data_IF_630808104952
#
_entry.id   IF_630808104952
#
_cell.length_a   1.000
_cell.length_b   1.000
_cell.length_c   1.000
_cell.angle_alpha   90.00
_cell.angle_beta   90.00
_cell.angle_gamma   90.00
#
_symmetry.space_group_name_H-M   'P 1'
#
loop_
_entity.id
_entity.type
_entity.pdbx_description
1 polymer ?
#
# COMPACT_ATOMS: atom_id res chain seq x y z
N UNK A 1 -7.49 -49.24 14.54
CA UNK A 1 -6.12 -49.04 14.58
C UNK A 1 -5.41 -49.23 13.14
N UNK A 2 -5.40 -47.81 12.65
CA UNK A 2 -4.80 -47.41 11.08
C UNK A 2 -3.61 -46.07 11.88
N UNK A 3 -2.30 -46.46 11.11
CA UNK A 3 -1.31 -45.88 11.19
C UNK A 3 -0.57 -45.37 10.01
N UNK A 4 -0.82 -44.19 10.00
CA UNK A 4 -0.40 -43.75 8.20
C UNK A 4 1.26 -43.13 8.02
N UNK A 5 2.11 -43.35 7.90
CA UNK A 5 3.77 -43.51 7.26
C UNK A 5 3.50 -42.40 6.54
N UNK A 6 4.39 -41.42 7.11
CA UNK A 6 5.07 -40.58 5.75
C UNK A 6 6.35 -40.99 5.66
N UNK A 7 7.05 -40.91 4.80
CA UNK A 7 8.08 -40.79 4.00
C UNK A 7 9.29 -39.60 4.69
N UNK A 8 10.45 -39.85 4.95
CA UNK A 8 11.34 -38.33 5.28
C UNK A 8 12.09 -38.55 4.08
N UNK A 9 12.28 -36.98 3.70
CA UNK A 9 13.50 -36.73 2.70
C UNK A 9 14.84 -36.38 3.28
N UNK A 10 16.25 -36.66 2.62
CA UNK A 10 17.45 -36.69 3.02
C UNK A 10 18.09 -35.09 2.80
N UNK A 11 18.47 -34.89 4.04
CA UNK A 11 19.14 -33.42 3.77
C UNK A 11 20.97 -34.12 3.28
N UNK A 12 21.47 -32.90 2.11
CA UNK A 12 22.07 -33.07 1.60
C UNK A 12 22.98 -31.76 2.53
N UNK A 13 24.60 -32.04 2.54
CA UNK A 13 25.70 -31.63 3.02
C UNK A 13 26.07 -30.64 2.06
N UNK A 14 26.95 -29.96 2.84
CA UNK A 14 27.86 -28.84 1.71
C UNK A 14 28.94 -29.74 1.25
N UNK A 15 29.60 -29.46 0.08
CA UNK A 15 31.11 -30.05 -0.12
C UNK A 15 32.10 -28.98 0.00
N UNK A 16 33.34 -29.32 0.97
CA UNK A 16 34.26 -28.62 1.00
C UNK A 16 35.20 -29.14 -0.50
N UNK A 17 35.90 -27.88 -0.32
CA UNK A 17 36.68 -27.93 -1.87
C UNK A 17 38.23 -26.77 -0.96
N UNK A 18 39.22 -28.10 -1.41
CA UNK A 18 40.94 -28.18 -0.53
C UNK A 18 41.01 -26.94 -1.60
N UNK A 19 42.15 -25.71 -1.45
CA UNK A 19 43.53 -25.40 -1.75
C UNK A 19 44.65 -26.10 -1.66
N UNK A 20 45.06 -26.12 -2.86
CA UNK A 20 46.52 -26.54 -3.09
C UNK A 20 47.53 -26.00 -4.18
N UNK A 21 48.46 -25.56 -4.51
CA UNK A 21 49.32 -24.33 -4.74
C UNK A 21 50.18 -24.59 -5.93
N UNK A 22 50.64 -23.44 -6.36
CA UNK A 22 51.59 -23.44 -7.06
C UNK A 22 51.80 -23.19 -9.08
N UNK A 23 51.35 -22.21 -9.75
CA UNK A 23 51.86 -21.40 -10.95
C UNK A 23 52.59 -20.14 -10.79
N UNK A 24 53.70 -20.36 -11.41
CA UNK A 24 54.68 -19.26 -11.49
C UNK A 24 54.29 -18.01 -12.26
N UNK A 25 54.70 -16.86 -12.17
CA UNK A 25 54.42 -15.44 -13.24
C UNK A 25 56.28 -15.13 -13.38
N UNK A 26 56.26 -15.03 -14.60
CA UNK A 26 57.66 -14.41 -15.18
C UNK A 26 57.98 -13.11 -14.99
N UNK A 27 58.97 -13.03 -14.54
CA UNK A 27 59.55 -11.38 -14.72
C UNK A 27 60.49 -11.51 -15.90
N UNK A 28 59.86 -9.95 -16.98
CA UNK A 28 60.49 -9.28 -17.67
C UNK A 28 59.91 -7.89 -17.79
N UNK A 29 60.93 -7.34 -17.35
CA UNK A 29 59.98 -5.67 -17.39
C UNK A 29 60.05 -4.72 -18.99
N UNK A 30 59.34 -3.54 -18.56
CA UNK A 30 59.44 -2.18 -19.38
C UNK A 30 58.60 -1.36 -18.66
N UNK A 31 59.03 -0.24 -18.22
CA UNK A 31 58.26 0.63 -17.53
C UNK A 31 58.58 1.78 -18.72
N UNK A 32 57.75 3.31 -18.94
CA UNK A 32 57.28 3.72 -17.82
C UNK A 32 55.93 4.14 -18.45
N UNK A 33 54.95 4.67 -17.43
CA UNK A 33 54.30 6.23 -18.03
C UNK A 33 53.84 6.33 -16.49
N UNK A 34 54.17 7.47 -15.48
CA UNK A 34 53.23 8.50 -14.52
C UNK A 34 52.08 9.10 -14.91
N UNK A 35 50.57 8.47 -14.59
CA UNK A 35 49.59 9.14 -14.58
C UNK A 35 48.63 8.74 -13.63
N UNK A 36 49.23 9.12 -11.98
CA UNK A 36 48.81 8.99 -10.98
C UNK A 36 47.30 9.83 -10.98
N UNK A 37 46.14 9.44 -11.63
CA UNK A 37 44.84 10.44 -10.83
C UNK A 37 43.83 9.58 -10.67
N UNK A 38 43.94 9.36 -9.38
CA UNK A 38 42.23 9.65 -8.84
C UNK A 38 41.55 8.76 -8.98
N UNK A 39 41.76 7.19 -7.85
CA UNK A 39 40.45 6.33 -7.67
C UNK A 39 39.53 7.33 -6.95
N UNK A 40 38.10 8.25 -7.34
CA UNK A 40 37.42 8.83 -6.58
C UNK A 40 36.75 7.38 -6.47
N UNK A 41 36.02 6.92 -5.21
CA UNK A 41 35.05 6.39 -5.30
C UNK A 41 34.14 6.66 -5.99
N UNK A 42 33.45 6.32 -6.59
CA UNK A 42 31.78 6.51 -7.74
C UNK A 42 30.79 6.18 -6.43
N UNK A 43 30.73 6.72 -5.13
CA UNK A 43 29.38 6.65 -4.62
C UNK A 43 28.48 7.02 -6.09
N UNK A 44 28.15 6.21 -6.33
CA UNK A 44 26.24 6.61 -7.22
C UNK A 44 25.16 7.33 -6.09
N UNK A 45 25.24 8.58 -5.94
CA UNK A 45 24.59 8.98 -5.54
C UNK A 45 22.99 8.83 -5.70
N UNK A 46 22.19 8.02 -5.25
CA UNK A 46 20.94 7.59 -5.87
C UNK A 46 20.21 8.91 -5.40
N UNK A 47 19.87 9.64 -6.87
CA UNK A 47 19.28 10.56 -7.21
C UNK A 47 18.00 10.34 -6.51
N UNK A 48 17.96 10.19 -5.10
CA UNK A 48 16.20 10.55 -4.94
C UNK A 48 15.81 11.69 -5.07
N UNK A 49 14.66 11.22 -6.15
CA UNK A 49 13.49 12.00 -6.90
C UNK A 49 12.76 12.52 -5.17
N UNK A 50 12.51 14.11 -5.18
CA UNK A 50 12.03 14.26 -4.19
C UNK A 50 10.85 13.38 -3.97
N UNK A 51 10.74 12.61 -2.95
CA UNK A 51 9.00 12.31 -2.66
C UNK A 51 8.07 13.27 -3.11
N UNK A 52 7.20 12.96 -4.00
CA UNK A 52 6.09 13.71 -4.45
C UNK A 52 4.97 13.42 -3.87
N UNK A 53 4.74 15.11 -3.11
CA UNK A 53 3.55 14.83 -2.02
C UNK A 53 2.30 15.61 -2.28
N UNK A 54 1.46 14.78 -2.22
CA UNK A 54 -0.15 15.29 -2.50
C UNK A 54 -0.86 15.66 -1.21
N UNK A 55 -1.13 17.06 -0.66
CA UNK A 55 -1.89 16.95 0.23
C UNK A 55 -3.09 18.02 -0.05
N UNK A 56 -4.36 17.03 0.66
CA UNK A 56 -5.95 17.46 0.70
C UNK A 56 -6.10 18.01 2.23
N UNK A 57 -6.60 19.05 2.33
CA UNK A 57 -6.68 19.81 3.22
C UNK A 57 -8.40 20.16 3.75
N UNK A 58 -9.31 19.75 4.88
CA UNK A 58 -10.17 19.72 5.38
C UNK A 58 -11.52 19.20 4.73
N UNK A 59 -11.45 17.91 3.65
CA UNK A 59 -12.24 17.47 3.22
C UNK A 59 -13.51 17.59 3.38
N UNK A 60 -14.71 17.64 2.80
CA UNK A 60 -16.11 17.36 3.04
C UNK A 60 -16.48 15.88 2.88
N UNK A 61 -16.97 15.86 4.21
CA UNK A 61 -17.51 13.76 3.98
C UNK A 61 -19.09 13.66 3.76
N UNK A 62 -19.51 13.21 2.84
CA UNK A 62 -18.61 11.84 2.13
C UNK A 62 -17.47 12.30 1.56
N UNK A 63 -16.01 11.80 1.11
CA UNK A 63 -15.50 12.86 0.84
C UNK A 63 -14.34 10.98 -0.50
N UNK A 64 -14.42 11.52 -2.09
CA UNK A 64 -13.38 10.47 -2.49
C UNK A 64 -12.52 11.86 -3.29
N UNK A 65 -11.51 10.78 -4.29
CA UNK A 65 -10.39 11.84 -4.64
C UNK A 65 -10.00 10.51 -5.10
N UNK A 66 -9.65 10.58 -6.53
CA UNK A 66 -8.70 9.47 -7.61
C UNK A 66 -7.42 9.73 -6.98
N UNK A 67 -6.98 8.44 -7.55
CA UNK A 67 -5.14 8.29 -7.23
C UNK A 67 -4.82 7.78 -8.88
N UNK A 68 -3.99 8.76 -9.15
CA UNK A 68 -4.09 9.06 -10.42
C UNK A 68 -2.75 8.36 -11.04
N UNK A 69 -1.62 7.80 -9.76
CA UNK A 69 -0.40 6.88 -9.82
C UNK A 69 -0.66 5.84 -9.13
N UNK A 70 -0.36 4.62 -10.31
CA UNK A 70 -0.11 3.03 -9.35
C UNK A 70 0.69 2.85 -8.10
N UNK A 71 -0.82 2.21 -7.04
CA UNK A 71 0.30 2.08 -6.06
C UNK A 71 1.63 1.37 -6.12
N UNK A 72 2.51 1.63 -5.19
CA UNK A 72 3.56 0.48 -5.52
C UNK A 72 4.28 0.66 -4.09
N UNK A 73 5.39 -0.72 -3.79
CA UNK A 73 5.38 -0.66 -2.44
C UNK A 73 6.28 0.63 -1.92
N UNK A 74 6.13 0.84 -0.63
CA UNK A 74 6.26 2.43 -0.13
C UNK A 74 5.42 3.51 0.03
N UNK A 75 4.26 3.20 -1.18
CA UNK A 75 3.30 4.32 -1.20
C UNK A 75 2.81 4.39 0.23
N UNK A 76 2.20 5.68 1.13
CA UNK A 76 1.73 5.74 1.98
C UNK A 76 0.75 6.98 1.78
N UNK A 77 -0.59 6.42 2.88
CA UNK A 77 -1.90 7.24 2.98
C UNK A 77 -1.78 7.42 4.67
N UNK A 78 -1.65 8.86 4.80
CA UNK A 78 -1.77 9.34 5.65
C UNK A 78 -3.08 10.35 6.09
N UNK A 79 -4.34 9.99 6.69
CA UNK A 79 -5.22 10.43 7.03
C UNK A 79 -5.58 11.25 8.80
N UNK A 80 -5.81 12.32 8.82
CA UNK A 80 -5.41 13.12 9.94
C UNK A 80 -6.85 13.55 10.55
N UNK A 81 -7.62 13.75 11.61
CA UNK A 81 -8.87 13.77 11.64
C UNK A 81 -9.43 13.86 13.36
N UNK A 82 -10.45 14.06 13.36
CA UNK A 82 -11.16 13.93 14.31
C UNK A 82 -12.31 12.63 14.72
N UNK A 83 -12.49 11.61 15.51
CA UNK A 83 -12.75 10.69 15.96
C UNK A 83 -14.69 11.09 15.87
N UNK A 84 -15.56 10.61 15.98
CA UNK A 84 -16.92 11.06 16.42
C UNK A 84 -17.01 11.58 17.64
N UNK A 85 -17.85 12.51 17.91
CA UNK A 85 -18.27 12.55 19.52
C UNK A 85 -19.27 11.76 19.70
N UNK A 86 -20.05 11.20 19.27
CA UNK A 86 -21.48 10.25 19.71
C UNK A 86 -20.73 9.01 19.08
N UNK A 87 -21.87 7.62 18.72
CA UNK A 87 -21.32 6.67 18.60
C UNK A 87 -21.30 6.16 17.01
N UNK A 88 -21.14 7.48 16.48
CA UNK A 88 -20.84 6.72 14.82
C UNK A 88 -20.22 6.11 13.99
N UNK A 89 -20.01 5.10 13.38
CA UNK A 89 -18.89 4.70 12.68
C UNK A 89 -18.71 5.09 11.55
N UNK A 90 -16.88 5.40 10.99
CA UNK A 90 -16.21 6.08 10.13
C UNK A 90 -15.74 4.51 9.23
N UNK A 91 -15.65 5.12 8.11
CA UNK A 91 -14.85 4.20 6.94
C UNK A 91 -13.90 4.88 6.11
N UNK A 92 -12.94 4.31 5.74
CA UNK A 92 -11.77 4.59 4.75
C UNK A 92 -11.81 3.19 3.83
N UNK A 93 -11.94 4.06 2.42
CA UNK A 93 -12.17 2.59 1.49
C UNK A 93 -10.77 2.97 0.43
N UNK A 94 -10.20 2.14 -0.19
CA UNK A 94 -9.46 2.14 -1.30
C UNK A 94 -10.36 1.01 -1.96
N UNK A 95 -10.66 2.28 -3.72
CA UNK A 95 -11.86 1.36 -4.45
C UNK A 95 -10.90 1.44 -5.54
N UNK A 96 -11.85 0.45 -6.65
CA UNK A 96 -11.54 -0.12 -7.74
C UNK A 96 -12.70 -0.20 -8.77
N UNK A 97 -13.39 0.50 -9.28
CA UNK A 97 -14.47 0.24 -10.26
C UNK A 97 -15.68 -0.01 -8.82
N UNK A 98 -15.97 -1.71 -9.32
CA UNK A 98 -17.18 -1.76 -8.30
C UNK A 98 -16.20 -2.91 -7.10
N UNK A 99 -15.09 -2.65 -6.84
CA UNK A 99 -14.53 -3.22 -5.86
C UNK A 99 -14.34 -2.20 -4.57
N UNK A 100 -13.66 -2.82 -3.51
CA UNK A 100 -13.59 -2.05 -2.30
C UNK A 100 -12.24 -3.25 -1.97
N UNK A 101 -10.69 -2.25 -2.61
CA UNK A 101 -9.68 -3.40 -2.06
C UNK A 101 -9.60 -3.62 -0.90
N UNK A 102 -9.05 -2.17 0.12
CA UNK A 102 -9.21 -2.35 1.33
C UNK A 102 -10.39 -1.77 2.10
N UNK A 103 -10.65 -1.98 3.26
CA UNK A 103 -11.85 -1.73 3.82
C UNK A 103 -11.53 -1.36 5.20
N UNK A 104 -11.46 -0.24 5.98
CA UNK A 104 -10.99 0.17 7.43
C UNK A 104 -12.43 0.74 7.89
N UNK A 105 -13.11 -0.19 8.98
CA UNK A 105 -14.22 0.21 9.13
C UNK A 105 -13.62 0.80 11.08
N UNK A 106 -13.92 1.79 11.36
CA UNK A 106 -13.86 2.40 13.07
C UNK A 106 -15.44 2.19 13.19
N UNK A 107 -15.29 0.95 14.36
CA UNK A 107 -16.70 0.92 15.16
C UNK A 107 -16.83 1.48 16.27
N UNK A 108 -17.77 2.21 16.58
CA UNK A 108 -18.08 2.82 18.15
C UNK A 108 -19.66 2.64 18.74
N UNK A 109 -20.23 1.75 18.06
CA UNK A 109 -21.44 1.91 18.15
C UNK A 109 -21.78 0.11 18.93
N UNK A 110 -22.84 -0.41 19.23
CA UNK A 110 -23.66 -1.64 19.48
C UNK A 110 -22.42 -2.52 20.55
N UNK A 111 -21.74 -1.97 20.96
CA UNK A 111 -21.50 -2.68 22.01
C UNK A 111 -20.30 -3.27 21.24
N UNK A 112 -19.84 -2.62 20.33
CA UNK A 112 -18.82 -2.83 19.39
C UNK A 112 -17.25 -1.97 19.28
N UNK A 113 -15.84 -2.02 20.06
CA UNK A 113 -15.46 -1.04 19.87
C UNK A 113 -14.04 -1.82 19.29
N UNK A 114 -13.87 -1.71 18.22
CA UNK A 114 -13.42 -2.45 17.36
C UNK A 114 -13.49 -1.79 15.52
N UNK A 115 -11.62 -2.10 14.71
CA UNK A 115 -11.48 -1.93 13.72
C UNK A 115 -11.51 -2.98 13.20
N UNK A 116 -12.77 -2.79 11.77
CA UNK A 116 -12.69 -4.03 11.37
C UNK A 116 -11.91 -3.87 9.81
N UNK A 117 -11.41 -4.78 9.46
CA UNK A 117 -10.56 -4.56 7.99
C UNK A 117 -11.09 -5.41 7.21
N UNK A 118 -11.40 -5.38 6.27
CA UNK A 118 -12.15 -6.27 4.80
C UNK A 118 -11.58 -5.87 3.39
N UNK A 119 -12.02 -6.50 2.43
CA UNK A 119 -12.23 -6.21 1.07
C UNK A 119 -13.58 -6.84 0.57
N UNK A 120 -14.41 -6.34 -0.31
CA UNK A 120 -15.51 -6.61 -1.36
C UNK A 120 -15.35 -6.86 -2.45
N UNK A 121 -15.91 -7.90 -3.19
CA UNK A 121 -16.19 -7.66 -4.60
C UNK A 121 -17.47 -7.57 -4.90
N UNK A 122 -17.77 -6.80 -5.90
CA UNK A 122 -19.16 -6.61 -6.20
C UNK A 122 -20.43 -6.72 -4.88
N UNK A 123 -19.95 -6.19 -4.21
CA UNK A 123 -20.90 -6.15 -2.72
C UNK A 123 -20.42 -7.77 -1.84
N UNK A 124 -20.26 -8.37 -2.60
CA UNK A 124 -19.74 -9.45 -1.51
C UNK A 124 -18.03 -9.28 -0.93
N UNK A 125 -18.71 -9.40 1.03
CA UNK A 125 -17.86 -9.41 1.66
C UNK A 125 -17.10 -10.21 1.72
N UNK A 126 -15.79 -10.57 2.27
CA UNK A 126 -14.93 -11.28 2.16
C UNK A 126 -14.76 -11.85 3.95
N UNK A 127 -13.96 -12.57 4.45
CA UNK A 127 -13.69 -12.87 5.95
C UNK A 127 -13.57 -11.27 6.62
N UNK A 128 -13.77 -11.04 7.48
CA UNK A 128 -13.82 -10.13 8.46
C UNK A 128 -12.50 -10.23 9.26
N UNK A 129 -11.31 -9.43 9.13
CA UNK A 129 -10.27 -9.24 10.30
C UNK A 129 -10.78 -8.18 11.48
N UNK A 130 -10.53 -8.42 12.49
CA UNK A 130 -10.98 -7.67 13.39
C UNK A 130 -10.02 -7.41 14.50
N UNK A 131 -9.79 -5.43 15.24
CA UNK A 131 -8.57 -5.53 15.78
C UNK A 131 -9.19 -5.01 17.03
N UNK A 132 -8.64 -4.21 17.80
CA UNK A 132 -9.14 -3.38 19.04
C UNK A 132 -9.24 -1.98 18.53
N UNK A 133 -10.09 -0.90 18.96
CA UNK A 133 -10.48 0.62 17.96
C UNK A 133 -9.79 1.40 19.42
N UNK A 134 -8.40 1.67 18.72
CA UNK A 134 -7.85 2.28 19.68
C UNK A 134 -7.70 3.87 19.60
N UNK A 135 -8.86 4.39 19.16
CA UNK A 135 -9.24 5.39 18.96
C UNK A 135 -10.57 5.55 20.04
N UNK A 136 -10.52 6.88 21.01
CA UNK A 136 -12.04 7.29 21.76
C UNK A 136 -12.61 8.16 21.27
N UNK A 137 -13.68 8.86 21.55
CA UNK A 137 -14.82 9.83 21.02
C UNK A 137 -14.34 11.20 20.76
N UNK A 138 -14.08 11.78 19.41
CA UNK A 138 -13.68 13.58 19.75
C UNK A 138 -12.18 13.22 20.13
N UNK A 139 -11.80 12.11 19.92
CA UNK A 139 -9.76 12.06 19.65
C UNK A 139 -9.78 12.55 18.20
N UNK A 140 -8.31 13.06 18.10
CA UNK A 140 -7.60 13.33 17.44
C UNK A 140 -7.10 11.85 16.72
N UNK A 141 -7.06 11.70 15.51
CA UNK A 141 -6.27 10.37 15.12
C UNK A 141 -5.31 10.64 14.07
N UNK A 142 -4.38 9.70 13.65
CA UNK A 142 -3.95 9.79 12.53
C UNK A 142 -3.47 8.33 12.14
N UNK A 143 -4.77 8.07 10.82
CA UNK A 143 -4.49 6.77 10.41
C UNK A 143 -3.11 6.37 9.29
N UNK A 144 -2.51 5.47 9.53
CA UNK A 144 -1.70 5.55 8.10
C UNK A 144 -1.70 4.08 7.60
N UNK A 145 -1.34 4.27 6.51
CA UNK A 145 -1.94 2.89 5.64
C UNK A 145 -0.54 2.83 4.30
N UNK A 146 0.18 2.05 4.53
CA UNK A 146 1.82 1.85 3.89
C UNK A 146 0.89 0.37 2.81
N UNK A 147 1.74 0.50 1.78
CA UNK A 147 1.97 -0.76 0.87
C UNK A 147 3.38 -1.18 1.32
N UNK A 148 3.59 -2.93 1.88
CA UNK A 148 4.54 -3.37 1.95
C UNK A 148 4.33 -4.64 1.13
N UNK A 149 5.62 -4.59 0.72
CA UNK A 149 5.88 -5.72 0.10
C UNK A 149 7.49 -6.41 -0.20
N UNK A 150 7.93 -7.78 0.11
CA UNK A 150 8.74 -8.30 0.25
C UNK A 150 8.93 -9.76 -0.42
N UNK A 151 9.68 -10.48 -0.76
CA UNK A 151 9.96 -11.59 -1.08
C UNK A 151 8.98 -12.75 -0.28
N UNK A 152 8.55 -12.59 0.60
CA UNK A 152 8.26 -13.55 1.37
C UNK A 152 6.53 -12.55 1.69
N UNK A 153 6.55 -11.75 2.06
CA UNK A 153 4.91 -11.02 2.34
C UNK A 153 4.36 -9.39 1.36
N UNK A 154 3.29 -9.90 1.05
CA UNK A 154 2.75 -8.89 0.50
C UNK A 154 1.72 -8.59 1.20
N UNK A 155 1.18 -7.22 1.97
CA UNK A 155 0.00 -6.72 3.03
C UNK A 155 0.49 -4.95 2.48
N UNK A 156 -0.73 -4.56 2.98
CA UNK A 156 -1.28 -3.25 3.71
C UNK A 156 -0.99 -3.05 5.29
N UNK A 157 0.14 -1.89 5.49
CA UNK A 157 0.51 -1.80 7.43
C UNK A 157 -0.16 -1.06 7.20
N UNK A 158 -1.12 -1.42 8.41
CA UNK A 158 -1.84 -0.41 8.77
C UNK A 158 -1.95 -0.07 10.85
N UNK A 159 -1.73 1.31 10.94
CA UNK A 159 -1.03 2.37 11.93
C UNK A 159 -2.43 3.01 12.30
N UNK A 160 -2.62 3.14 13.79
CA UNK A 160 -3.70 4.72 14.04
C UNK A 160 -3.04 4.59 15.32
N UNK A 161 -2.29 6.26 15.01
CA UNK A 161 -1.68 6.85 16.14
C UNK A 161 0.02 6.57 16.17
N UNK A 162 0.35 5.83 15.55
CA UNK A 162 1.86 5.09 15.60
C UNK A 162 1.62 3.91 15.54
N UNK A 163 0.55 3.28 16.57
CA UNK A 163 0.71 1.91 16.80
C UNK A 163 -0.07 1.28 15.62
N UNK A 164 1.02 -0.32 15.63
CA UNK A 164 -0.02 -1.05 14.88
C UNK A 164 -1.23 -1.83 14.94
N UNK A 165 -1.97 -1.64 14.02
CA UNK A 165 -3.48 -2.05 13.99
C UNK A 165 -3.50 -3.99 13.31
N UNK A 166 -2.85 -3.70 11.93
CA UNK A 166 -3.08 -4.87 10.90
C UNK A 166 -2.32 -4.81 9.90
N UNK A 167 -1.67 -5.50 9.84
CA UNK A 167 -1.20 -6.79 8.23
C UNK A 167 -2.02 -7.11 7.56
N UNK A 168 -2.65 -6.75 6.64
CA UNK A 168 -3.66 -6.94 6.08
C UNK A 168 -3.08 -7.61 4.79
N UNK A 169 -3.15 -9.27 4.18
CA UNK A 169 -2.47 -9.49 3.28
C UNK A 169 -3.69 -8.97 1.72
N UNK A 170 -2.76 -8.50 0.60
CA UNK A 170 -3.61 -8.03 -0.35
C UNK A 170 -4.44 -9.64 -0.93
N UNK A 171 -5.58 -8.58 -0.74
CA UNK A 171 -6.72 -9.63 -1.39
C UNK A 171 -7.03 -9.84 -2.85
N UNK A 172 -6.54 -8.26 -3.51
CA UNK A 172 -6.75 -7.73 -4.89
C UNK A 172 -5.20 -7.01 -4.79
N UNK A 173 -4.85 -6.78 -6.22
CA UNK A 173 -3.57 -6.14 -6.24
C UNK A 173 -3.56 -4.93 -6.08
N UNK A 174 -2.60 -4.18 -4.85
CA UNK A 174 -2.39 -3.11 -4.95
C UNK A 174 -2.59 -1.96 -5.94
N UNK A 175 -1.94 -2.18 -7.04
CA UNK A 175 -2.15 -1.89 -8.20
C UNK A 175 -3.66 -1.71 -9.15
N UNK A 176 -4.38 -2.18 -8.62
CA UNK A 176 -5.87 -1.95 -8.99
C UNK A 176 -6.30 -0.86 -8.30
N UNK A 177 -5.93 -0.41 -7.17
CA UNK A 177 -6.56 0.68 -6.17
C UNK A 177 -6.48 2.09 -7.35
N UNK A 178 -7.91 2.75 -7.76
CA UNK A 178 -8.31 3.78 -8.27
C UNK A 178 -8.35 4.97 -7.60
N UNK A 179 -8.93 5.13 -5.92
CA UNK A 179 -9.14 6.13 -5.67
C UNK A 179 -9.45 5.71 -4.45
N UNK A 180 -9.45 6.78 -3.28
CA UNK A 180 -9.13 7.01 -2.01
C UNK A 180 -10.57 7.08 -1.71
N UNK A 181 -11.80 6.67 -0.75
CA UNK A 181 -12.91 7.18 0.00
C UNK A 181 -12.80 7.09 1.51
N UNK A 182 -14.02 8.17 1.79
CA UNK A 182 -14.20 8.40 3.45
C UNK A 182 -15.29 8.63 3.24
N UNK A 183 -16.04 8.74 4.62
CA UNK A 183 -17.55 8.25 4.06
C UNK A 183 -17.99 7.76 6.33
N UNK A 184 -18.99 8.46 6.33
CA UNK A 184 -19.75 8.03 7.78
C UNK A 184 -19.40 9.27 8.74
N UNK A 185 -19.60 9.31 9.75
CA UNK A 185 -18.93 10.51 10.90
C UNK A 185 -17.95 11.01 10.76
N UNK A 186 -17.21 11.27 10.97
CA UNK A 186 -15.79 11.73 10.98
C UNK A 186 -15.86 13.07 10.29
N UNK A 187 -14.52 13.82 11.14
CA UNK A 187 -14.36 15.38 10.79
C UNK A 187 -12.21 14.75 9.98
N UNK A 188 -12.45 15.14 8.73
CA UNK A 188 -11.46 15.10 8.14
C UNK A 188 -10.37 16.33 7.63
N UNK A 189 -9.24 16.75 9.15
CA UNK A 189 -8.49 17.72 8.65
C UNK A 189 -7.42 17.67 7.86
N UNK A 190 -6.71 16.74 7.27
CA UNK A 190 -6.29 16.04 6.41
C UNK A 190 -5.87 15.21 5.29
N UNK A 191 -5.92 15.19 4.38
CA UNK A 191 -4.93 13.57 3.76
C UNK A 191 -3.92 13.49 3.01
N UNK A 192 -2.85 13.22 3.50
CA UNK A 192 -1.66 13.23 2.37
C UNK A 192 -1.35 12.08 1.88
N UNK A 193 -0.86 11.98 0.66
CA UNK A 193 -0.13 11.06 -0.23
C UNK A 193 1.41 11.48 0.03
N UNK A 194 2.39 10.41 0.00
CA UNK A 194 3.54 10.20 -0.14
C UNK A 194 4.06 9.29 -0.52
N UNK A 195 5.52 9.13 -1.04
CA UNK A 195 5.93 8.08 -2.09
C UNK A 195 5.21 7.48 -3.41
N UNK A 196 4.04 8.43 -3.30
CA UNK A 196 4.00 7.85 -4.98
C UNK A 196 4.80 8.26 -6.22
N UNK A 197 4.92 7.96 -7.34
CA UNK A 197 5.89 8.03 -8.38
C UNK A 197 4.75 9.18 -9.11
N UNK A 198 4.47 10.12 -8.76
CA UNK A 198 3.90 11.41 -9.44
C UNK A 198 5.47 12.24 -10.30
N UNK A 199 4.53 11.44 -11.77
CA UNK A 199 5.63 12.12 -12.85
C UNK A 199 5.30 13.55 -12.93
N UNK A 200 6.20 14.02 -13.11
CA UNK A 200 6.06 15.58 -12.85
C UNK A 200 5.38 16.11 -14.42
N UNK A 201 3.97 15.05 -14.94
CA UNK A 201 3.88 16.06 -15.78
C UNK A 201 2.25 16.16 -15.56
N UNK A 202 1.86 17.05 -15.04
CA UNK A 202 0.06 17.18 -14.62
C UNK A 202 -0.38 17.02 -13.61
N UNK A 203 0.32 17.46 -12.65
CA UNK A 203 -0.28 17.46 -11.16
C UNK A 203 -2.15 17.46 -11.00
N UNK A 204 -2.37 16.60 -10.16
CA UNK A 204 -4.08 16.72 -9.45
C UNK A 204 -5.13 17.53 -10.29
N UNK A 205 -5.47 16.99 -10.62
CA UNK A 205 -6.67 18.20 -11.63
C UNK A 205 -6.51 17.84 -13.66
N UNK A 206 -5.65 16.83 -13.80
CA UNK A 206 -5.80 16.08 -14.96
C UNK A 206 -6.64 14.75 -14.77
N UNK A 207 -7.91 15.21 -15.90
CA UNK A 207 -9.18 14.04 -16.17
C UNK A 207 -8.17 12.57 -16.53
N UNK A 208 -7.57 11.98 -15.54
CA UNK A 208 -7.67 10.86 -15.79
C UNK A 208 -8.60 9.53 -15.85
N UNK A 209 -9.25 9.48 -17.17
CA UNK A 209 -10.18 8.18 -17.25
C UNK A 209 -9.81 6.79 -16.78
N UNK A 210 -9.88 6.47 -15.66
CA UNK A 210 -9.68 4.92 -15.78
C UNK A 210 -10.12 4.07 -16.32
N UNK A 211 -10.82 4.17 -17.31
CA UNK A 211 -12.46 3.59 -18.20
C UNK A 211 -13.16 3.77 -17.55
N UNK A 212 -13.72 4.76 -16.92
CA UNK A 212 -14.66 4.94 -16.16
C UNK A 212 -15.12 5.95 -15.36
N UNK A 213 -16.17 6.60 -15.46
CA UNK A 213 -16.15 7.79 -14.65
C UNK A 213 -17.10 7.63 -13.56
N UNK A 214 -17.24 8.52 -11.79
CA UNK A 214 -18.51 8.75 -11.21
C UNK A 214 -17.98 7.77 -9.94
N UNK A 215 -16.97 8.49 -9.30
CA UNK A 215 -17.18 8.21 -8.01
C UNK A 215 -17.68 9.59 -6.69
N UNK A 216 -18.65 10.12 -8.14
CA UNK A 216 -19.29 11.37 -7.65
C UNK A 216 -20.38 10.75 -6.58
N UNK A 217 -20.95 11.01 -5.69
CA UNK A 217 -21.42 11.00 -4.60
C UNK A 217 -20.86 10.00 -3.65
N UNK A 218 -19.97 9.24 -3.75
CA UNK A 218 -19.53 8.52 -3.00
C UNK A 218 -19.92 8.45 -1.17
N UNK A 219 -20.59 7.33 -1.20
CA UNK A 219 -21.27 8.07 0.37
C UNK A 219 -22.59 8.11 0.17
N UNK A 220 -22.95 8.53 -0.86
CA UNK A 220 -24.73 9.10 -0.98
C UNK A 220 -25.12 7.82 -1.34
N UNK A 221 -26.88 8.03 -1.27
CA UNK A 221 -27.87 6.91 -1.33
C UNK A 221 -27.60 7.01 -3.10
N UNK A 222 -27.38 7.77 -3.91
CA UNK A 222 -27.04 7.69 -5.17
C UNK A 222 -25.62 7.68 -5.52
N UNK A 223 -25.08 7.14 -4.72
CA UNK A 223 -23.93 6.37 -5.41
C UNK A 223 -23.86 5.16 -6.47
N UNK A 224 -23.04 5.02 -7.57
CA UNK A 224 -23.20 3.92 -8.52
C UNK A 224 -21.58 3.91 -8.28
N UNK A 225 -21.29 2.70 -8.03
CA UNK A 225 -19.51 2.20 -8.61
C UNK A 225 -19.56 2.31 -9.44
N UNK A 226 -18.36 2.56 -10.34
CA UNK A 226 -18.14 2.78 -11.87
C UNK A 226 -17.58 1.16 -12.19
N UNK A 227 -17.92 1.01 -13.28
CA UNK A 227 -18.02 -0.60 -13.73
C UNK A 227 -16.56 -0.58 -14.58
N UNK A 228 -16.12 -1.59 -14.79
CA UNK A 228 -15.00 -1.53 -15.89
C UNK A 228 -15.26 -1.55 -17.48
N UNK A 229 -14.78 -0.92 -18.04
CA UNK A 229 -15.23 -1.23 -19.93
C UNK A 229 -14.44 -2.39 -20.16
N UNK A 230 -14.99 -3.33 -21.41
CA UNK A 230 -14.49 -4.40 -21.62
C UNK A 230 -13.44 -4.00 -22.29
N UNK A 231 -12.06 -4.40 -21.71
CA UNK A 231 -10.85 -4.05 -22.33
C UNK A 231 -10.16 -3.67 -21.71
N UNK A 232 -10.63 -2.73 -20.65
CA UNK A 232 -9.91 -1.56 -20.03
C UNK A 232 -8.50 -2.03 -18.83
N UNK A 233 -7.56 -1.85 -18.89
CA UNK A 233 -6.09 -1.98 -18.16
C UNK A 233 -6.62 -2.44 -17.11
N UNK A 234 -6.93 -2.04 -16.04
CA UNK A 234 -7.35 -1.97 -14.21
C UNK A 234 -8.51 -3.28 -14.44
N UNK A 235 -9.18 -3.52 -15.62
CA UNK A 235 -10.17 -4.79 -15.43
C UNK A 235 -8.93 -6.24 -15.18
N UNK A 236 -7.95 -6.21 -15.93
CA UNK A 236 -6.90 -6.88 -15.79
C UNK A 236 -6.86 -7.65 -14.90
N UNK A 237 -6.87 -7.22 -13.40
CA UNK A 237 -6.58 -7.48 -12.76
C UNK A 237 -7.48 -8.01 -11.87
N UNK A 238 -8.50 -8.29 -12.45
CA UNK A 238 -10.08 -9.10 -11.75
C UNK A 238 -10.65 -10.31 -12.76
N UNK A 239 -9.63 -10.45 -13.74
CA UNK A 239 -9.85 -11.74 -14.76
C UNK A 239 -9.30 -13.10 -14.44
#
# INVERSE_FOLDING_TARGET
MHEIHYPSIPFTTPIQESLEPGCKIDIHGRAPDDHESNRQHQLSLSSTVPASMHVIHYPSIPFTTPIQESLEPGCKIDIHGRAPDDHDDFKVELLSGPHIVLHVNFRFWHGEHAVVVNASSYGNWGCEVRHHNPLDRGEHFHLHITVHESHYHSHYHIKVNGHHIADFPHRFPYESVQALGIRGCVNVEKVHFEDFPFHNQGGWGNHYDYGHGGYDGYGSDNYVAPDFHEGHHHHRHFC
#
